data_IF_871872067007
#
_entry.id   IF_871872067007
#
_cell.length_a   1.000
_cell.length_b   1.000
_cell.length_c   1.000
_cell.angle_alpha   90.00
_cell.angle_beta   90.00
_cell.angle_gamma   90.00
#
_symmetry.space_group_name_H-M   'P 1'
#
loop_
_entity.id
_entity.type
_entity.pdbx_description
1 polymer ?
#
# COMPACT_ATOMS: atom_id res chain seq x y z
N UNK A 1 12.44 5.66 -15.89
CA UNK A 1 11.81 6.57 -14.77
C UNK A 1 13.09 7.27 -15.32
N UNK A 2 12.57 8.76 -14.46
CA UNK A 2 13.42 9.88 -14.02
C UNK A 2 13.83 9.57 -12.56
N UNK A 3 14.99 9.33 -12.65
CA UNK A 3 15.94 9.47 -11.43
C UNK A 3 15.49 10.27 -9.77
N UNK A 4 14.51 11.38 -10.35
CA UNK A 4 14.19 12.50 -9.50
C UNK A 4 12.93 11.96 -9.12
N UNK A 5 12.29 10.79 -10.19
CA UNK A 5 10.44 11.06 -9.65
C UNK A 5 9.94 10.44 -8.48
N UNK A 6 9.13 11.34 -7.54
CA UNK A 6 8.71 10.05 -6.26
C UNK A 6 8.30 9.02 -6.66
N UNK A 7 8.00 7.85 -5.15
CA UNK A 7 7.39 6.97 -5.83
C UNK A 7 6.76 6.65 -4.36
N UNK A 8 5.49 6.22 -4.55
CA UNK A 8 4.52 6.05 -3.63
C UNK A 8 3.92 4.32 -3.59
N UNK A 9 3.74 4.01 -2.45
CA UNK A 9 3.11 2.65 -2.58
C UNK A 9 1.49 2.80 -1.58
N UNK A 10 0.65 2.22 -2.02
CA UNK A 10 -0.74 2.09 -1.61
C UNK A 10 -1.45 1.32 -1.35
N UNK A 11 -1.80 1.03 -0.61
CA UNK A 11 -3.22 -0.15 -0.06
C UNK A 11 -4.25 0.40 0.09
N UNK A 12 -5.48 -0.98 -0.32
CA UNK A 12 -6.24 -0.38 -1.11
C UNK A 12 -7.02 0.62 -2.07
N UNK A 13 -5.75 -0.05 -2.98
CA UNK A 13 -6.48 1.50 -4.56
C UNK A 13 -7.01 1.34 -5.27
N UNK A 14 -7.64 -0.14 -5.30
CA UNK A 14 -8.77 -0.28 -6.21
C UNK A 14 -10.02 0.12 -6.05
N UNK A 15 -10.34 1.12 -4.81
CA UNK A 15 -11.52 1.64 -4.56
C UNK A 15 -11.98 2.65 -3.55
N UNK A 16 -12.72 3.45 -3.38
CA UNK A 16 -12.95 5.05 -2.51
C UNK A 16 -11.51 5.35 -2.42
N UNK A 17 -11.35 6.27 -1.15
CA UNK A 17 -10.18 7.15 -0.81
C UNK A 17 -8.89 6.33 -1.49
N UNK A 18 -8.80 5.67 -1.12
CA UNK A 18 -7.07 4.71 -1.80
C UNK A 18 -7.51 4.79 -3.33
N UNK A 19 -7.92 4.31 -4.20
CA UNK A 19 -7.95 4.94 -5.46
C UNK A 19 -7.84 6.32 -6.10
N UNK A 20 -9.15 6.87 -5.14
CA UNK A 20 -8.77 8.62 -5.52
C UNK A 20 -7.33 9.24 -5.41
N UNK A 21 -6.84 8.29 -4.20
CA UNK A 21 -5.91 9.09 -3.55
C UNK A 21 -4.09 8.22 -4.46
N UNK A 22 -4.21 7.34 -5.69
CA UNK A 22 -3.61 6.61 -6.32
C UNK A 22 -3.78 7.68 -7.29
N UNK A 23 -4.79 8.02 -8.18
CA UNK A 23 -4.98 8.45 -9.08
C UNK A 23 -4.07 10.07 -9.06
N UNK A 24 -4.69 10.82 -7.92
CA UNK A 24 -3.99 12.02 -7.97
C UNK A 24 -2.72 12.04 -7.62
N UNK A 25 -1.70 11.03 -6.86
CA UNK A 25 -0.42 10.99 -7.35
C UNK A 25 -0.36 10.81 -8.29
N UNK A 26 -0.28 9.64 -9.09
CA UNK A 26 0.02 10.03 -10.38
C UNK A 26 -0.41 10.98 -11.02
N UNK A 27 -1.20 11.72 -10.91
CA UNK A 27 -1.47 12.76 -11.91
C UNK A 27 -0.36 14.39 -11.54
N UNK A 28 -0.46 13.60 -10.75
CA UNK A 28 1.04 14.76 -9.93
C UNK A 28 2.36 14.39 -10.27
N UNK A 29 2.80 13.05 -11.38
CA UNK A 29 3.89 12.54 -11.80
C UNK A 29 4.73 11.64 -10.97
N UNK A 30 4.62 11.20 -9.65
CA UNK A 30 4.64 10.31 -8.93
C UNK A 30 4.53 8.79 -9.64
N UNK A 31 5.47 7.91 -9.07
CA UNK A 31 5.30 6.82 -9.74
C UNK A 31 4.56 5.81 -8.68
N UNK A 32 3.58 5.09 -8.85
CA UNK A 32 2.49 4.61 -7.89
C UNK A 32 2.55 3.53 -7.70
N UNK A 33 2.95 2.45 -6.83
CA UNK A 33 2.85 0.54 -6.71
C UNK A 33 1.46 0.79 -6.18
N UNK A 34 0.46 0.70 -6.53
CA UNK A 34 -1.11 0.12 -6.08
C UNK A 34 -0.97 -1.14 -5.68
N UNK A 35 -1.95 -1.63 -4.28
CA UNK A 35 -2.05 -2.94 -4.03
C UNK A 35 -3.67 -2.76 -3.45
N UNK A 36 -3.80 -3.72 -3.31
CA UNK A 36 -5.70 -4.72 -3.45
C UNK A 36 -5.59 -5.73 -3.74
N UNK A 37 -6.90 -6.28 -3.39
CA UNK A 37 -7.47 -8.01 -3.30
C UNK A 37 -7.75 -7.94 -4.88
N UNK A 38 -8.74 -6.95 -5.95
CA UNK A 38 -9.14 -6.56 -7.22
C UNK A 38 -8.01 -6.80 -7.84
N UNK A 39 -7.49 -7.68 -8.58
CA UNK A 39 -5.88 -7.26 -9.50
C UNK A 39 -6.90 -6.65 -10.95
N UNK A 40 -8.07 -6.78 -11.44
CA UNK A 40 -8.19 -6.29 -12.86
C UNK A 40 -8.27 -5.04 -12.36
N UNK A 41 -9.16 -4.08 -11.33
CA UNK A 41 -8.85 -2.72 -11.09
C UNK A 41 -7.81 -2.19 -11.28
N UNK A 42 -7.36 -3.12 -10.20
CA UNK A 42 -5.49 -2.54 -10.58
C UNK A 42 -5.10 -2.79 -12.08
N UNK A 43 -4.87 -3.59 -12.59
CA UNK A 43 -4.77 -3.85 -14.00
C UNK A 43 -4.76 -2.51 -15.11
N UNK A 44 -6.56 -2.88 -15.23
CA UNK A 44 -7.33 -0.69 -15.58
C UNK A 44 -6.57 0.22 -15.02
N UNK A 45 -6.46 0.27 -13.94
CA UNK A 45 -5.68 1.33 -13.18
C UNK A 45 -4.26 2.07 -14.15
N UNK A 46 -3.59 0.54 -14.10
CA UNK A 46 -2.08 0.56 -14.72
C UNK A 46 -1.87 0.79 -15.81
N UNK A 47 -3.21 1.30 -16.24
CA UNK A 47 -3.15 1.62 -18.11
C UNK A 47 -2.62 3.35 -17.76
N UNK A 48 -2.81 3.85 -17.13
CA UNK A 48 -2.28 4.97 -16.77
C UNK A 48 -0.32 4.77 -16.46
N UNK A 49 0.38 4.72 -17.22
CA UNK A 49 1.92 4.61 -17.17
C UNK A 49 2.78 4.73 -15.78
N UNK A 50 1.67 5.51 -14.75
CA UNK A 50 2.23 5.79 -13.56
C UNK A 50 1.94 4.93 -12.25
N UNK A 51 0.74 4.47 -12.36
CA UNK A 51 0.61 3.34 -11.84
C UNK A 51 0.81 1.59 -12.31
N UNK A 52 1.06 1.28 -11.22
CA UNK A 52 1.64 -0.38 -11.45
C UNK A 52 0.64 -1.03 -10.50
N UNK A 53 0.66 -2.31 -10.71
CA UNK A 53 -0.32 -2.92 -9.79
C UNK A 53 0.79 -3.84 -9.33
N UNK A 54 0.28 -4.24 -7.54
CA UNK A 54 0.54 -4.77 -7.33
C UNK A 54 -0.26 -5.79 -6.32
N UNK A 55 -1.09 -6.53 -6.56
CA UNK A 55 -1.80 -7.21 -5.94
C UNK A 55 -1.80 -8.24 -4.57
N UNK A 56 -2.21 -7.63 -3.51
CA UNK A 56 -2.29 -7.79 -2.21
C UNK A 56 -3.45 -8.15 -1.71
N UNK A 57 -4.06 -9.13 -0.91
CA UNK A 57 -4.70 -9.13 0.23
C UNK A 57 -3.49 -8.95 1.66
N UNK A 58 -4.07 -7.45 2.47
CA UNK A 58 -3.39 -7.42 3.29
C UNK A 58 -3.40 -7.98 4.85
N UNK A 59 -4.18 -9.17 4.95
CA UNK A 59 -4.45 -10.23 6.07
C UNK A 59 -3.05 -11.04 5.72
N UNK A 60 -2.58 -11.25 5.26
CA UNK A 60 -1.16 -12.03 4.64
C UNK A 60 -0.01 -11.85 4.79
N UNK A 61 0.66 -11.44 5.78
CA UNK A 61 1.76 -10.93 6.62
C UNK A 61 2.91 -11.25 5.36
N UNK A 62 2.83 -12.75 5.23
CA UNK A 62 4.47 -12.91 4.37
C UNK A 62 3.54 -12.35 2.85
N UNK A 63 2.70 -11.86 2.38
CA UNK A 63 2.49 -11.59 1.31
C UNK A 63 2.64 -10.39 1.17
N UNK A 64 2.59 -9.61 2.21
CA UNK A 64 3.11 -7.98 2.26
C UNK A 64 4.04 -7.64 2.42
N UNK A 65 4.85 -8.68 3.05
CA UNK A 65 6.79 -8.40 2.87
C UNK A 65 7.09 -8.63 1.51
N UNK A 66 6.22 -9.95 0.82
CA UNK A 66 7.10 -10.26 -0.55
C UNK A 66 6.63 -9.15 -1.55
N UNK A 67 5.32 -8.55 -1.39
CA UNK A 67 5.08 -7.69 -1.89
C UNK A 67 5.68 -6.06 -1.88
N UNK A 68 6.02 -5.79 -0.67
CA UNK A 68 7.08 -5.08 -0.92
C UNK A 68 8.77 -4.81 -1.15
N UNK A 69 8.53 -6.52 -0.74
CA UNK A 69 10.37 -6.38 -1.44
C UNK A 69 10.26 -6.31 -3.18
N UNK A 70 9.48 -7.08 -3.66
CA UNK A 70 9.26 -6.74 -5.13
C UNK A 70 9.18 -5.39 -5.73
N UNK A 71 8.41 -4.73 -5.21
CA UNK A 71 7.99 -2.92 -5.09
C UNK A 71 9.52 -2.32 -5.09
N UNK A 72 10.33 -3.05 -4.15
CA UNK A 72 11.71 -2.03 -3.90
C UNK A 72 12.68 -2.53 -4.94
N UNK A 73 12.53 -3.71 -5.45
CA UNK A 73 13.32 -4.70 -6.92
C UNK A 73 13.01 -3.99 -7.73
N UNK A 74 11.82 -3.34 -7.93
CA UNK A 74 11.31 -2.96 -9.52
C UNK A 74 11.47 -1.25 -9.62
N UNK A 75 11.41 -0.58 -7.70
CA UNK A 75 11.21 0.91 -8.11
C UNK A 75 12.46 1.53 -7.58
N UNK A 76 12.93 0.60 -7.15
CA UNK A 76 14.68 0.77 -6.78
C UNK A 76 14.44 1.47 -5.17
N UNK A 77 13.45 2.53 -4.73
CA UNK A 77 13.07 3.09 -3.61
C UNK A 77 11.49 3.34 -3.15
N UNK A 78 10.81 3.60 -2.61
CA UNK A 78 9.74 4.36 -1.77
C UNK A 78 9.94 5.75 -1.04
N UNK A 79 9.29 6.50 -1.23
CA UNK A 79 9.20 7.72 -0.60
C UNK A 79 8.49 7.81 0.08
N UNK A 80 7.18 7.05 0.05
CA UNK A 80 6.00 7.26 1.04
C UNK A 80 4.94 6.13 1.04
N UNK A 81 4.53 5.79 1.88
CA UNK A 81 3.38 4.63 2.22
C UNK A 81 2.17 5.21 2.89
N UNK A 82 0.52 4.95 1.82
CA UNK A 82 -0.23 4.88 2.51
C UNK A 82 -0.79 4.04 2.57
N UNK A 83 -1.77 3.55 3.62
CA UNK A 83 -2.63 2.79 3.55
C UNK A 83 -3.62 2.69 4.17
N UNK A 84 -4.19 2.09 2.78
CA UNK A 84 -5.76 2.69 2.85
C UNK A 84 -6.51 1.37 2.95
N UNK A 85 -6.32 0.39 2.94
CA UNK A 85 -7.29 -1.20 2.66
C UNK A 85 -7.77 -1.09 4.41
N UNK A 86 -9.59 -0.97 3.99
CA UNK A 86 -10.64 -1.08 4.59
C UNK A 86 -11.36 -2.33 4.08
N UNK A 87 -12.05 -2.65 5.66
CA UNK A 87 -13.40 -3.53 4.71
C UNK A 87 -14.64 -2.40 5.91
N UNK A 88 -16.08 -2.76 5.72
CA UNK A 88 -17.07 -2.26 6.43
C UNK A 88 -18.46 -2.62 5.15
N UNK A 89 -18.98 -3.38 6.21
CA UNK A 89 -20.25 -3.60 5.43
C UNK A 89 -21.69 -3.28 6.50
N UNK A 90 -22.15 -1.73 6.76
CA UNK A 90 -23.62 -1.61 7.25
C UNK A 90 -24.61 -2.56 7.43
N UNK A 91 -24.82 -3.58 6.57
CA UNK A 91 -25.43 -4.55 6.06
C UNK A 91 -26.07 -5.53 6.81
N UNK A 92 -24.23 -6.12 7.47
CA UNK A 92 -24.08 -7.09 8.31
C UNK A 92 -23.81 -6.84 9.88
N UNK A 93 -24.02 -5.64 9.69
CA UNK A 93 -24.07 -5.54 11.46
C UNK A 93 -24.96 -5.20 12.19
N UNK A 94 -26.25 -5.57 12.06
CA UNK A 94 -27.70 -5.47 12.60
C UNK A 94 -27.48 -6.29 13.70
N UNK A 95 -26.40 -7.34 14.28
CA UNK A 95 -26.53 -8.48 15.55
C UNK A 95 -24.89 -8.59 15.33
N UNK A 96 -24.42 -8.80 16.60
CA UNK A 96 -23.43 -9.02 16.99
C UNK A 96 -22.77 -10.05 16.27
N UNK A 97 -22.22 -10.31 15.39
CA UNK A 97 -21.22 -11.73 14.46
C UNK A 97 -20.04 -11.42 14.59
N UNK A 98 -19.84 -12.56 15.19
CA UNK A 98 -17.90 -12.30 15.66
C UNK A 98 -17.31 -12.72 14.80
N UNK A 99 -17.48 -13.44 13.52
CA UNK A 99 -16.75 -14.14 12.28
C UNK A 99 -16.68 -13.15 11.50
N UNK A 100 -17.90 -12.09 11.22
CA UNK A 100 -17.88 -10.57 10.55
C UNK A 100 -16.56 -9.66 11.34
N UNK A 101 -16.66 -9.89 12.74
CA UNK A 101 -16.12 -8.52 13.49
C UNK A 101 -14.76 -8.85 13.44
N UNK A 102 -14.39 -10.06 13.31
CA UNK A 102 -12.83 -11.06 13.29
C UNK A 102 -12.19 -10.37 12.14
N UNK A 103 -13.06 -10.59 10.78
CA UNK A 103 -12.79 -10.46 9.74
C UNK A 103 -12.42 -9.02 9.27
N UNK A 104 -13.01 -7.81 9.76
CA UNK A 104 -13.34 -6.44 10.00
C UNK A 104 -11.87 -6.23 10.58
N UNK A 105 -11.72 -6.69 11.85
CA UNK A 105 -10.39 -6.53 12.52
C UNK A 105 -9.16 -7.00 11.94
N UNK A 106 -9.66 -8.16 11.27
CA UNK A 106 -8.40 -8.65 10.53
C UNK A 106 -7.63 -7.91 9.35
N UNK A 107 -8.68 -7.39 8.70
CA UNK A 107 -8.41 -6.30 7.64
C UNK A 107 -7.98 -4.77 8.02
N UNK A 108 -8.79 -4.28 8.56
CA UNK A 108 -8.68 -2.64 9.37
C UNK A 108 -7.52 -2.35 10.33
N UNK A 109 -7.61 -3.31 10.58
CA UNK A 109 -6.34 -3.23 12.09
C UNK A 109 -5.20 -4.14 11.80
N UNK A 110 -5.32 -5.36 11.57
CA UNK A 110 -3.58 -6.65 11.40
C UNK A 110 -3.83 -6.10 10.42
N UNK A 111 -4.45 -6.15 9.52
CA UNK A 111 -3.87 -6.23 7.87
C UNK A 111 -3.37 -4.60 7.83
N UNK A 112 -3.16 -3.42 8.11
CA UNK A 112 -2.60 -2.17 8.23
C UNK A 112 -1.15 -2.59 9.11
N UNK A 113 -0.99 -2.93 9.98
CA UNK A 113 0.25 -3.69 10.62
C UNK A 113 1.03 -4.57 9.77
N UNK A 114 0.54 -5.21 9.32
CA UNK A 114 1.34 -6.46 8.26
C UNK A 114 1.49 -5.23 7.24
N UNK A 115 1.10 -4.16 6.95
CA UNK A 115 1.80 -3.05 5.56
C UNK A 115 3.04 -2.61 6.32
N UNK A 116 2.90 -2.43 7.61
CA UNK A 116 3.73 -1.21 8.73
C UNK A 116 5.05 -2.04 8.72
N UNK A 117 4.82 -3.26 9.26
CA UNK A 117 5.79 -4.03 9.49
C UNK A 117 6.83 -4.78 8.14
N UNK A 118 6.10 -4.68 6.90
CA UNK A 118 6.59 -4.96 5.88
C UNK A 118 8.17 -3.61 5.68
N UNK A 119 7.30 -2.42 5.59
CA UNK A 119 8.55 -1.72 5.49
C UNK A 119 9.03 -0.92 7.04
N UNK A 120 9.06 -1.31 8.06
CA UNK A 120 9.61 -0.27 8.86
C UNK A 120 11.27 -0.53 9.12
N UNK A 121 11.26 -1.86 8.61
CA UNK A 121 13.14 -1.85 8.60
C UNK A 121 13.38 -1.12 7.53
N UNK A 122 13.09 -1.05 6.66
CA UNK A 122 13.70 0.06 5.41
C UNK A 122 13.48 1.10 5.27
N UNK A 123 12.07 1.59 6.29
CA UNK A 123 12.28 3.53 6.50
C UNK A 123 12.99 3.60 7.69
N UNK A 124 13.27 2.56 8.93
CA UNK A 124 13.94 2.82 9.90
C UNK A 124 15.62 3.11 9.25
N UNK A 125 16.32 2.34 8.91
CA UNK A 125 17.36 2.08 8.14
C UNK A 125 17.77 3.30 6.70
N UNK A 126 16.49 3.94 6.22
CA UNK A 126 16.64 5.03 5.32
C UNK A 126 16.89 6.29 6.49
N UNK A 127 16.04 6.72 7.40
CA UNK A 127 16.18 7.36 8.88
C UNK A 127 17.90 7.84 9.04
N UNK A 128 18.13 6.76 9.44
CA UNK A 128 19.85 6.55 10.02
C UNK A 128 20.66 6.82 9.29
N UNK A 129 20.66 6.48 7.75
CA UNK A 129 21.13 7.15 6.97
C UNK A 129 21.86 8.51 6.60
N UNK A 130 20.26 9.05 6.09
CA UNK A 130 19.71 10.63 6.38
C UNK A 130 20.17 11.22 7.97
N UNK A 131 20.30 10.34 9.07
CA UNK A 131 20.67 11.22 9.95
C UNK A 131 22.66 11.63 10.21
N UNK A 132 23.24 10.33 9.27
CA UNK A 132 24.48 10.13 9.54
C UNK A 132 25.07 11.24 8.26
N UNK A 133 23.74 11.85 7.40
CA UNK A 133 24.84 12.28 5.77
C UNK A 133 24.79 13.94 6.67
N UNK A 134 23.47 14.32 7.23
CA UNK A 134 23.53 15.80 7.85
C UNK A 134 24.58 15.80 8.72
N UNK A 135 25.25 15.27 9.62
CA UNK A 135 25.89 15.23 10.69
C UNK A 135 27.64 15.35 9.87
N UNK A 136 27.80 15.06 8.21
CA UNK A 136 28.75 15.70 7.82
C UNK A 136 29.11 16.89 6.90
#
# INVERSE_FOLDING_TARGET
>A
MSENQKKIWITGASSGIGKAVAEKFAKEGWQVAGSARRKEILDDMAKNHNISSYPLDVVNEEDCSKTFDKIISEFTNIDLCIFCSGTYDPKKEKEINLKQNRFVMDVNYFGVLNCVKAVEIYFCNYLHLQHLRGKM
#
